data_IF_853995243499
#
_entry.id   IF_853995243499
#
_cell.length_a   1.000
_cell.length_b   1.000
_cell.length_c   1.000
_cell.angle_alpha   90.00
_cell.angle_beta   90.00
_cell.angle_gamma   90.00
#
_symmetry.space_group_name_H-M   'P 1'
#
loop_
_entity.id
_entity.type
_entity.pdbx_description
1 polymer ?
#
# COMPACT_ATOMS: atom_id res chain seq x y z
N UNK A 1 -22.91 -25.25 -26.54
CA UNK A 1 -23.75 -24.02 -26.07
C UNK A 1 -22.32 -22.89 -25.77
N UNK A 2 -22.11 -22.14 -26.75
CA UNK A 2 -20.00 -21.98 -26.74
C UNK A 2 -20.20 -20.36 -26.27
N UNK A 3 -19.68 -20.52 -24.48
CA UNK A 3 -19.63 -18.85 -24.05
C UNK A 3 -18.68 -18.22 -24.46
N UNK A 4 -18.87 -17.20 -25.06
CA UNK A 4 -17.91 -15.57 -25.67
C UNK A 4 -16.70 -15.40 -24.61
N UNK A 5 -15.47 -15.10 -25.29
CA UNK A 5 -14.21 -14.75 -24.72
C UNK A 5 -14.46 -13.52 -23.60
N UNK A 6 -15.57 -12.62 -23.88
CA UNK A 6 -15.99 -11.47 -22.91
C UNK A 6 -16.41 -11.04 -22.18
N UNK A 7 -16.55 -12.78 -21.15
CA UNK A 7 -16.85 -12.62 -19.42
C UNK A 7 -16.01 -13.26 -18.72
N UNK A 8 -14.79 -13.56 -19.43
CA UNK A 8 -13.81 -14.10 -18.02
C UNK A 8 -13.67 -13.18 -17.10
N UNK A 9 -14.28 -12.47 -16.50
CA UNK A 9 -13.86 -11.58 -14.73
C UNK A 9 -12.17 -11.94 -14.57
N UNK A 10 -11.87 -11.34 -14.49
CA UNK A 10 -10.67 -11.11 -13.87
C UNK A 10 -10.58 -11.85 -12.39
N UNK A 11 -11.01 -12.59 -11.71
CA UNK A 11 -10.92 -13.17 -10.61
C UNK A 11 -12.50 -13.78 -10.18
N UNK A 12 -12.27 -14.63 -9.15
CA UNK A 12 -13.84 -15.22 -8.93
C UNK A 12 -14.60 -14.50 -8.55
N UNK A 13 -15.91 -14.60 -9.03
CA UNK A 13 -17.32 -13.72 -8.85
C UNK A 13 -17.72 -13.64 -7.33
N UNK A 14 -17.39 -14.93 -6.71
CA UNK A 14 -18.01 -15.15 -5.89
C UNK A 14 -16.80 -14.51 -4.06
N UNK A 15 -15.74 -13.85 -5.09
CA UNK A 15 -14.97 -13.57 -3.61
C UNK A 15 -15.21 -11.72 -3.62
N UNK A 16 -15.85 -11.17 -2.39
CA UNK A 16 -16.02 -9.98 -2.22
C UNK A 16 -15.67 -9.48 -0.63
N UNK A 17 -15.99 -8.51 -0.24
CA UNK A 17 -15.99 -8.14 0.70
C UNK A 17 -17.06 -8.40 1.84
N UNK A 18 -17.45 -8.59 3.19
CA UNK A 18 -18.76 -9.21 4.14
C UNK A 18 -19.19 -8.10 3.98
N UNK A 19 -19.74 -6.98 3.71
CA UNK A 19 -21.18 -6.44 3.73
C UNK A 19 -21.39 -5.60 1.91
N UNK A 20 -20.82 -6.37 0.83
CA UNK A 20 -20.65 -5.99 0.06
C UNK A 20 -20.17 -7.59 -1.50
N UNK A 21 -20.89 -8.26 -1.46
CA UNK A 21 -20.51 -9.70 -1.69
C UNK A 21 -19.75 -8.93 -3.85
N UNK A 22 -20.00 -8.04 -4.15
CA UNK A 22 -19.58 -7.66 -5.27
C UNK A 22 -17.95 -6.63 -5.35
N UNK A 23 -17.91 -6.38 -4.57
CA UNK A 23 -16.62 -5.68 -4.10
C UNK A 23 -15.60 -6.25 -3.61
N UNK A 24 -14.58 -6.43 -4.42
CA UNK A 24 -13.40 -7.34 -3.93
C UNK A 24 -12.02 -6.43 -3.61
N UNK A 25 -11.35 -6.79 -3.06
CA UNK A 25 -9.84 -6.43 -3.19
C UNK A 25 -8.57 -6.88 -4.32
N UNK A 26 -8.09 -6.14 -5.12
CA UNK A 26 -7.05 -6.48 -6.44
C UNK A 26 -6.12 -7.48 -5.98
N UNK A 27 -5.98 -7.58 -4.32
CA UNK A 27 -5.17 -8.25 -3.76
C UNK A 27 -5.79 -9.00 -2.58
N UNK A 28 -4.57 -10.46 -2.49
CA UNK A 28 -5.16 -11.17 -1.43
C UNK A 28 -5.02 -10.36 0.16
N UNK A 29 -6.55 -10.40 0.64
CA UNK A 29 -6.63 -9.82 1.97
C UNK A 29 -7.45 -10.29 2.99
N UNK A 30 -7.14 -10.45 4.23
CA UNK A 30 -8.30 -11.10 5.26
C UNK A 30 -9.32 -10.54 4.97
N UNK A 31 -9.84 -9.29 4.52
CA UNK A 31 -10.90 -8.84 4.39
C UNK A 31 -11.89 -9.37 3.53
N UNK A 32 -11.13 -10.31 2.42
CA UNK A 32 -11.93 -10.95 1.37
C UNK A 32 -12.56 -11.87 1.74
N UNK A 33 -13.72 -12.42 1.82
CA UNK A 33 -15.06 -13.29 1.92
C UNK A 33 -15.35 -13.54 1.21
N UNK A 34 -14.99 -15.47 0.85
CA UNK A 34 -16.17 -16.29 -0.16
C UNK A 34 -17.70 -16.11 0.44
N UNK A 35 -18.46 -15.39 -0.86
CA UNK A 35 -19.44 -15.48 -0.31
C UNK A 35 -20.60 -16.35 -1.43
N UNK A 36 -19.93 -17.70 -2.05
CA UNK A 36 -20.68 -18.86 -2.52
C UNK A 36 -21.44 -19.93 -1.23
N UNK A 37 -19.83 -19.97 -0.32
CA UNK A 37 -20.48 -20.77 0.83
C UNK A 37 -21.52 -20.05 2.05
N UNK A 38 -22.10 -20.47 2.99
CA UNK A 38 -22.40 -20.14 3.95
C UNK A 38 -22.56 -20.87 5.08
N UNK A 39 -22.25 -19.27 6.03
CA UNK A 39 -22.13 -18.23 6.11
C UNK A 39 -21.00 -18.02 5.36
N UNK A 40 -21.32 -16.61 5.12
CA UNK A 40 -19.74 -15.87 4.53
C UNK A 40 -18.39 -16.42 5.19
N UNK A 41 -17.14 -16.82 4.55
CA UNK A 41 -16.64 -16.69 5.13
C UNK A 41 -15.16 -16.17 4.60
N UNK A 42 -14.15 -15.86 5.32
CA UNK A 42 -12.47 -15.43 5.23
C UNK A 42 -12.39 -16.55 4.87
N UNK A 43 -11.14 -15.83 3.32
CA UNK A 43 -10.66 -16.82 2.43
C UNK A 43 -9.16 -17.22 2.55
N UNK A 44 -8.49 -17.95 2.68
CA UNK A 44 -6.99 -17.80 3.43
C UNK A 44 -5.79 -17.06 2.27
N UNK A 45 -5.18 -16.35 2.56
CA UNK A 45 -4.34 -15.66 1.47
C UNK A 45 -3.87 -16.40 0.61
N UNK A 46 -3.19 -17.68 0.62
CA UNK A 46 -2.55 -18.22 -0.12
C UNK A 46 -3.50 -18.92 -1.36
N UNK A 47 -4.83 -18.91 -0.19
CA UNK A 47 -5.49 -19.42 -1.61
C UNK A 47 -6.24 -18.71 -2.33
N UNK A 48 -6.53 -17.34 -1.93
CA UNK A 48 -6.85 -16.24 -2.84
C UNK A 48 -5.90 -15.80 -3.98
N UNK A 49 -4.85 -16.29 -3.68
CA UNK A 49 -3.30 -15.89 -4.63
C UNK A 49 -3.51 -16.78 -5.43
N UNK A 50 -3.50 -18.12 -5.32
CA UNK A 50 -3.53 -19.06 -5.88
C UNK A 50 -4.64 -19.24 -6.83
N UNK A 51 -6.29 -18.99 -6.63
CA UNK A 51 -7.23 -19.63 -7.00
C UNK A 51 -7.91 -18.00 -6.65
N UNK A 52 -8.52 -17.82 -6.01
CA UNK A 52 -9.40 -16.87 -6.20
C UNK A 52 -9.27 -15.71 -6.94
N UNK A 53 -8.22 -14.89 -6.58
CA UNK A 53 -7.67 -13.68 -7.87
C UNK A 53 -7.27 -14.11 -9.04
N UNK A 54 -7.11 -15.05 -9.63
CA UNK A 54 -6.63 -15.98 -10.77
C UNK A 54 -7.47 -16.18 -11.63
N UNK A 55 -8.09 -15.06 -12.86
CA UNK A 55 -8.94 -15.74 -13.80
C UNK A 55 -8.82 -17.59 -14.45
N UNK A 56 -8.31 -17.79 -14.44
CA UNK A 56 -7.58 -18.99 -15.34
C UNK A 56 -7.81 -20.09 -13.69
N UNK A 57 -7.58 -19.90 -12.89
CA UNK A 57 -7.29 -20.95 -11.47
C UNK A 57 -9.25 -20.96 -10.80
N UNK A 58 -9.11 -20.06 -10.60
CA UNK A 58 -10.83 -19.74 -9.92
C UNK A 58 -11.93 -20.59 -10.40
N UNK A 59 -12.17 -21.06 -11.42
CA UNK A 59 -12.92 -22.15 -11.86
C UNK A 59 -12.50 -23.89 -11.40
N UNK A 60 -11.18 -23.71 -10.85
CA UNK A 60 -10.16 -25.23 -9.91
C UNK A 60 -10.66 -25.31 -8.75
N UNK A 61 -11.07 -24.01 -8.03
CA UNK A 61 -11.68 -24.06 -6.85
C UNK A 61 -12.30 -24.71 -6.34
N UNK A 62 -12.45 -25.82 -4.83
CA UNK A 62 -13.08 -26.76 -4.78
C UNK A 62 -14.33 -26.34 -4.09
N UNK A 63 -14.85 -24.95 -4.23
CA UNK A 63 -16.01 -24.83 -3.59
C UNK A 63 -16.55 -24.06 -4.98
N UNK A 64 -16.22 -23.40 -6.09
CA UNK A 64 -16.50 -22.67 -6.99
C UNK A 64 -17.67 -23.24 -8.03
N UNK A 65 -18.24 -24.84 -7.94
CA UNK A 65 -18.79 -24.96 -8.45
C UNK A 65 -20.42 -25.05 -7.78
N UNK A 66 -20.26 -25.93 -6.66
CA UNK A 66 -21.32 -25.52 -5.38
C UNK A 66 -20.40 -25.42 -4.20
N UNK A 67 -21.60 -25.19 -3.16
CA UNK A 67 -21.06 -24.70 -1.80
C UNK A 67 -22.40 -25.18 -1.08
N UNK A 68 -22.63 -26.58 -0.38
CA UNK A 68 -23.65 -26.89 0.28
C UNK A 68 -23.28 -26.37 1.95
N UNK A 69 -22.23 -25.57 2.47
CA UNK A 69 -22.19 -25.47 4.00
C UNK A 69 -21.15 -24.56 4.12
N UNK A 70 -20.84 -24.34 4.72
CA UNK A 70 -19.47 -23.29 5.75
C UNK A 70 -18.08 -23.59 5.48
N UNK A 71 -17.65 -22.54 4.75
CA UNK A 71 -16.20 -22.64 3.76
C UNK A 71 -15.22 -23.84 4.53
N UNK A 72 -14.70 -24.83 4.33
CA UNK A 72 -13.81 -25.69 4.81
C UNK A 72 -12.80 -25.45 5.26
N UNK A 73 -12.63 -25.77 6.15
CA UNK A 73 -11.47 -25.41 7.32
C UNK A 73 -9.77 -25.31 7.00
N UNK A 74 -9.71 -25.98 5.55
CA UNK A 74 -8.31 -25.32 4.57
C UNK A 74 -8.45 -24.55 4.14
N UNK A 75 -9.34 -23.86 3.95
CA UNK A 75 -9.73 -22.66 2.78
C UNK A 75 -9.90 -21.55 3.79
N UNK A 76 -10.32 -21.56 4.90
CA UNK A 76 -10.52 -20.52 5.60
C UNK A 76 -9.20 -19.97 6.85
N UNK A 77 -9.51 -18.88 6.26
CA UNK A 77 -8.59 -17.35 7.02
C UNK A 77 -8.80 -17.94 8.76
N UNK A 78 -7.41 -18.20 9.00
CA UNK A 78 -7.48 -18.17 10.73
C UNK A 78 -6.46 -17.11 11.06
N UNK A 79 -7.01 -16.00 11.35
CA UNK A 79 -6.57 -15.48 12.88
C UNK A 79 -5.25 -15.91 13.20
N UNK A 80 -4.21 -16.04 13.03
CA UNK A 80 -2.97 -15.95 14.63
C UNK A 80 -3.56 -14.68 15.12
N UNK A 81 -3.55 -14.98 16.76
CA UNK A 81 -4.59 -13.54 17.43
C UNK A 81 -5.95 -13.47 16.73
N UNK A 82 -6.85 -13.85 16.92
CA UNK A 82 -8.29 -13.04 17.43
C UNK A 82 -8.30 -12.48 18.65
N UNK A 83 -8.23 -11.11 19.05
CA UNK A 83 -8.21 -10.77 20.71
C UNK A 83 -9.69 -11.45 21.21
N UNK A 84 -10.10 -12.06 22.13
CA UNK A 84 -11.09 -12.52 22.88
C UNK A 84 -12.31 -11.88 22.35
N UNK A 85 -13.14 -12.52 21.60
CA UNK A 85 -14.59 -11.70 21.45
C UNK A 85 -14.79 -10.43 22.75
N UNK A 86 -15.31 -9.56 22.59
CA UNK A 86 -15.82 -9.48 24.21
C UNK A 86 -16.83 -9.94 24.15
N UNK A 87 -16.83 -10.71 25.43
CA UNK A 87 -17.42 -11.33 26.33
C UNK A 87 -18.98 -10.31 26.28
N UNK A 88 -20.21 -10.53 25.85
CA UNK A 88 -21.95 -10.01 26.16
C UNK A 88 -21.54 -10.08 27.29
N UNK A 89 -21.40 -8.70 28.04
CA UNK A 89 -21.49 -8.94 29.79
C UNK A 89 -22.42 -9.65 29.98
N UNK A 90 -22.59 -10.49 30.91
CA UNK A 90 -23.47 -11.56 31.67
C UNK A 90 -24.79 -10.42 32.11
N UNK A 91 -25.68 -10.60 31.99
CA UNK A 91 -26.91 -10.23 32.82
C UNK A 91 -26.85 -9.53 34.25
N UNK A 92 -26.17 -11.23 35.12
CA UNK A 92 -25.87 -11.25 36.50
C UNK A 92 -24.69 -10.01 36.95
N UNK A 93 -24.02 -9.20 35.83
CA UNK A 93 -23.80 -8.11 36.34
C UNK A 93 -24.21 -6.92 37.03
N UNK A 94 -25.11 -6.98 35.89
CA UNK A 94 -26.19 -5.38 35.83
C UNK A 94 -27.11 -5.87 37.61
N UNK A 95 -27.68 -7.46 37.93
CA UNK A 95 -28.13 -7.45 39.05
C UNK A 95 -27.34 -7.07 40.32
N UNK A 96 -25.83 -7.83 40.01
CA UNK A 96 -24.73 -7.23 41.36
C UNK A 96 -24.84 -6.06 41.49
N UNK A 97 -24.52 -4.86 40.40
CA UNK A 97 -24.33 -3.52 40.78
C UNK A 97 -26.29 -3.27 41.20
N UNK A 98 -27.04 -3.93 41.13
CA UNK A 98 -28.54 -2.99 41.29
C UNK A 98 -28.57 -3.45 42.89
N UNK A 99 -28.41 -4.55 43.04
CA UNK A 99 -28.15 -5.51 44.87
C UNK A 99 -27.51 -4.25 45.55
N UNK A 100 -26.14 -4.26 45.22
CA UNK A 100 -24.95 -2.89 45.87
C UNK A 100 -25.91 -2.26 46.14
N UNK A 101 -26.61 -1.27 45.01
CA UNK A 101 -26.75 0.08 45.56
C UNK A 101 -28.23 -0.01 46.40
N UNK A 102 -28.94 -1.27 46.31
CA UNK A 102 -30.12 -1.41 46.62
C UNK A 102 -29.39 -1.94 48.59
N UNK A 103 -28.55 -1.85 48.71
CA UNK A 103 -27.90 -2.87 50.30
C UNK A 103 -27.40 -1.43 51.19
N UNK A 104 -26.40 -0.29 49.47
CA UNK A 104 -26.13 0.65 50.33
C UNK A 104 -27.15 1.70 50.72
N UNK A 105 -28.47 1.71 50.15
CA UNK A 105 -29.48 2.89 50.42
C UNK A 105 -29.81 2.13 51.73
N UNK A 106 -30.15 1.14 52.03
CA UNK A 106 -30.76 0.58 52.87
C UNK A 106 -29.62 0.60 54.33
N UNK A 107 -28.38 0.52 54.10
CA UNK A 107 -27.13 0.59 54.69
C UNK A 107 -27.27 2.04 55.38
N UNK A 108 -27.53 3.14 54.48
CA UNK A 108 -27.75 4.99 54.42
C UNK A 108 -28.93 5.38 55.11
N UNK A 109 -29.92 4.35 55.12
CA UNK A 109 -31.36 4.88 55.67
C UNK A 109 -30.95 4.43 57.19
N UNK A 110 -30.47 3.13 57.29
CA UNK A 110 -30.30 2.57 59.00
C UNK A 110 -29.83 2.98 59.94
N UNK A 111 -28.12 3.91 59.15
CA UNK A 111 -27.22 5.16 59.80
C UNK A 111 -27.94 6.65 59.74
N UNK A 112 -28.95 7.12 59.30
CA UNK A 112 -29.31 7.97 59.27
C UNK A 112 -30.76 8.13 60.55
N UNK A 113 -30.93 6.95 61.05
CA UNK A 113 -32.32 7.12 61.78
C UNK A 113 -31.19 7.11 63.52
N UNK A 114 -31.06 8.27 63.67
CA UNK A 114 -31.28 9.63 64.93
C UNK A 114 -29.95 9.07 66.20
N UNK A 115 -29.11 9.87 66.37
CA UNK A 115 -28.35 10.72 67.54
C UNK A 115 -27.90 12.06 67.44
N UNK A 116 -29.13 12.58 67.97
CA UNK A 116 -28.64 13.50 68.31
C UNK A 116 -28.47 14.25 69.30
N UNK A 117 -26.77 15.34 69.33
CA UNK A 117 -26.27 15.81 70.13
C UNK A 117 -26.81 17.46 70.46
N UNK A 118 -27.15 17.49 71.46
CA UNK A 118 -27.78 19.17 72.10
C UNK A 118 -26.14 19.86 72.38
N UNK A 119 -26.06 21.19 72.94
CA UNK A 119 -25.07 22.16 72.32
C UNK A 119 -24.59 22.39 73.61
N UNK A 120 -22.86 22.59 73.36
CA UNK A 120 -21.76 23.57 73.89
C UNK A 120 -21.81 23.70 75.08
N UNK A 121 -20.87 23.98 75.83
CA UNK A 121 -20.58 24.78 76.70
C UNK A 121 -19.40 25.37 76.86
N UNK A 122 -18.75 26.48 76.05
CA UNK A 122 -17.55 26.90 76.33
C UNK A 122 -17.21 27.23 77.90
N UNK A 123 -16.04 27.26 78.00
CA UNK A 123 -14.92 27.81 78.68
C UNK A 123 -13.66 27.69 78.25
N UNK A 124 -12.24 28.55 78.47
CA UNK A 124 -11.85 29.51 78.40
C UNK A 124 -10.31 29.15 77.91
N UNK A 125 -9.64 30.53 77.68
CA UNK A 125 -8.47 31.01 76.70
C UNK A 125 -7.98 31.41 78.43
N UNK A 126 -6.66 31.35 78.70
CA UNK A 126 -5.56 31.63 77.77
C UNK A 126 -4.14 30.84 78.61
N UNK A 127 -3.03 31.59 77.47
CA UNK A 127 -1.86 31.44 77.79
C UNK A 127 -0.67 30.50 77.83
N UNK A 128 0.30 31.26 77.34
CA UNK A 128 1.82 30.65 77.58
C UNK A 128 2.68 29.80 76.17
N UNK A 129 3.44 30.42 75.42
CA UNK A 129 4.47 30.17 75.36
C UNK A 129 5.60 30.67 76.52
N UNK A 130 6.77 29.95 76.13
CA UNK A 130 7.73 29.74 75.65
C UNK A 130 8.51 28.19 75.79
N UNK A 131 9.90 28.67 74.76
CA UNK A 131 11.09 27.61 74.28
C UNK A 131 11.68 26.82 75.71
N UNK A 132 12.71 25.96 75.72
CA UNK A 132 13.57 25.08 75.91
C UNK A 132 13.83 24.13 77.55
N UNK A 133 14.08 22.97 76.93
CA UNK A 133 15.46 22.49 77.52
C UNK A 133 15.45 20.76 77.73
N UNK A 134 16.51 20.28 77.33
CA UNK A 134 17.49 19.31 77.79
C UNK A 134 17.85 18.15 77.18
N UNK A 135 18.88 17.88 76.54
CA UNK A 135 19.96 16.80 75.91
C UNK A 135 20.07 15.60 77.35
N UNK A 136 20.60 14.41 76.53
CA UNK A 136 21.55 13.54 76.66
C UNK A 136 21.23 12.85 76.25
N UNK A 137 21.82 11.70 75.30
CA UNK A 137 23.30 10.60 75.44
C UNK A 137 22.95 9.62 75.35
N UNK A 138 23.71 8.36 74.44
CA UNK A 138 24.50 8.13 74.16
C UNK A 138 24.20 6.61 73.12
N UNK A 139 25.19 6.24 71.87
CA UNK A 139 26.75 5.77 71.70
C UNK A 139 26.70 5.00 72.06
N UNK A 140 27.49 4.01 70.95
CA UNK A 140 28.48 2.90 70.84
C UNK A 140 27.74 1.87 70.21
N UNK A 141 28.58 0.68 69.33
CA UNK A 141 30.50 0.37 69.16
C UNK A 141 30.60 0.24 67.99
N UNK A 142 31.45 0.82 67.06
CA UNK A 142 32.71 0.03 66.20
C UNK A 142 32.64 -0.81 64.99
N UNK A 143 32.46 -0.36 63.65
CA UNK A 143 33.46 0.00 63.48
C UNK A 143 34.23 -1.23 62.92
N UNK A 144 34.41 -1.32 61.54
CA UNK A 144 35.87 -1.61 60.96
C UNK A 144 36.59 -2.14 59.54
N UNK A 145 36.92 -1.01 58.67
CA UNK A 145 37.77 -1.45 57.35
C UNK A 145 37.01 -1.95 56.09
N UNK A 146 36.88 -1.68 54.95
CA UNK A 146 37.84 -0.29 54.14
C UNK A 146 38.62 -0.57 53.21
N UNK A 147 38.81 0.12 51.86
CA UNK A 147 39.62 0.08 51.04
C UNK A 147 40.06 -1.28 50.30
N UNK A 148 40.17 -1.64 48.74
CA UNK A 148 40.15 -0.25 47.67
C UNK A 148 40.79 -0.96 45.91
N UNK A 149 40.39 -0.14 45.13
CA UNK A 149 41.19 -0.71 43.96
C UNK A 149 41.19 -2.00 43.32
N UNK A 150 40.98 -1.88 41.90
CA UNK A 150 41.25 -1.73 40.89
C UNK A 150 42.06 -2.76 40.18
N UNK A 151 42.31 -2.74 38.96
CA UNK A 151 42.99 -3.62 37.99
C UNK A 151 42.77 -4.56 37.07
N UNK A 152 42.29 -4.90 35.89
CA UNK A 152 42.82 -5.47 34.65
C UNK A 152 43.08 -7.06 34.66
N UNK A 153 42.72 -7.63 33.59
CA UNK A 153 43.47 -8.36 32.94
C UNK A 153 42.89 -9.68 32.12
N UNK A 154 43.01 -9.79 30.61
CA UNK A 154 43.42 -11.08 29.69
C UNK A 154 42.61 -12.01 29.93
N UNK A 155 42.11 -12.34 28.46
CA UNK A 155 42.28 -13.40 27.79
C UNK A 155 42.76 -14.85 28.40
N UNK A 156 42.47 -16.16 27.43
CA UNK A 156 42.83 -17.00 26.64
C UNK A 156 42.38 -16.95 25.20
N UNK A 157 43.56 -16.83 24.48
CA UNK A 157 43.78 -17.67 22.79
C UNK A 157 43.74 -19.06 22.70
N UNK A 158 42.79 -19.84 22.10
CA UNK A 158 43.71 -21.22 21.53
C UNK A 158 43.69 -21.33 19.97
N UNK A 159 44.90 -21.59 19.80
CA UNK A 159 45.13 -21.53 18.13
C UNK A 159 45.45 -23.11 17.63
N UNK A 160 45.15 -23.00 16.41
CA UNK A 160 45.54 -24.40 15.43
C UNK A 160 46.07 -23.82 14.31
N UNK A 161 47.31 -23.39 14.04
CA UNK A 161 48.13 -23.59 12.63
C UNK A 161 48.30 -24.75 12.11
N UNK A 162 48.65 -25.68 11.17
CA UNK A 162 48.64 -25.06 9.57
C UNK A 162 49.27 -26.69 8.78
N UNK A 163 48.76 -25.94 7.78
CA UNK A 163 49.93 -26.71 6.71
C UNK A 163 48.95 -26.80 5.23
N UNK A 164 50.13 -26.12 4.51
CA UNK A 164 49.61 -25.44 2.71
C UNK A 164 49.84 -26.84 1.52
N UNK A 165 50.36 -26.47 0.50
CA UNK A 165 49.09 -25.78 -0.67
C UNK A 165 49.20 -26.81 -1.77
N UNK A 166 47.98 -26.48 -2.58
CA UNK A 166 48.01 -27.00 -3.86
C UNK A 166 47.62 -26.47 -5.03
N UNK A 167 48.30 -25.97 -5.97
CA UNK A 167 48.13 -25.81 -7.68
C UNK A 167 47.04 -25.44 -7.84
N UNK A 168 46.34 -24.55 -8.59
CA UNK A 168 45.31 -24.14 -10.01
C UNK A 168 45.17 -25.31 -11.01
N UNK A 169 44.12 -25.35 -11.93
CA UNK A 169 44.12 -24.73 -13.27
C UNK A 169 43.36 -23.87 -13.67
N UNK A 170 43.74 -22.69 -14.39
CA UNK A 170 43.50 -21.53 -14.88
C UNK A 170 42.56 -21.99 -16.11
N UNK A 171 41.19 -22.10 -16.58
CA UNK A 171 40.17 -22.16 -17.69
C UNK A 171 40.22 -21.24 -18.42
N UNK A 172 41.22 -21.39 -19.43
CA UNK A 172 41.27 -20.28 -21.07
C UNK A 172 39.84 -20.31 -21.26
N UNK A 173 40.03 -18.81 -22.03
CA UNK A 173 38.93 -18.14 -22.61
C UNK A 173 39.52 -19.00 -24.06
N UNK A 174 38.07 -19.35 -24.72
CA UNK A 174 38.05 -20.29 -26.20
C UNK A 174 37.33 -18.99 -27.04
N UNK A 175 38.30 -18.73 -28.17
CA UNK A 175 37.99 -17.40 -29.35
C UNK A 175 36.70 -18.23 -30.12
N UNK A 176 35.37 -17.61 -29.83
CA UNK A 176 34.35 -17.95 -30.89
C UNK A 176 34.49 -16.85 -31.86
N UNK A 177 34.14 -17.04 -33.09
CA UNK A 177 34.71 -16.61 -34.68
C UNK A 177 33.48 -15.81 -35.09
N UNK A 178 34.10 -14.07 -35.31
CA UNK A 178 33.41 -13.19 -35.68
C UNK A 178 32.54 -13.64 -37.14
N UNK A 179 30.96 -14.02 -37.43
CA UNK A 179 30.70 -13.92 -38.61
C UNK A 179 29.97 -12.47 -38.67
N UNK A 180 30.55 -11.44 -39.90
CA UNK A 180 29.62 -10.37 -40.10
C UNK A 180 28.82 -10.92 -41.66
N UNK A 181 27.29 -10.16 -41.11
CA UNK A 181 26.39 -10.34 -42.32
C UNK A 181 26.46 -8.95 -43.08
N UNK A 182 27.53 -8.90 -43.84
CA UNK A 182 26.63 -8.08 -44.95
C UNK A 182 25.43 -6.80 -44.91
N UNK A 183 25.59 -5.50 -45.14
CA UNK A 183 24.68 -4.84 -45.85
C UNK A 183 23.87 -5.01 -46.57
N UNK A 184 22.90 -5.31 -46.14
CA UNK A 184 21.51 -5.78 -47.28
C UNK A 184 20.92 -4.38 -47.75
N UNK A 185 21.17 -3.41 -48.55
CA UNK A 185 19.90 -2.25 -49.35
C UNK A 185 18.99 -2.78 -50.10
N UNK A 186 17.93 -2.54 -50.15
CA UNK A 186 16.71 -2.76 -51.14
C UNK A 186 15.78 -2.08 -50.39
N UNK A 187 14.70 -1.30 -51.33
CA UNK A 187 14.24 -0.25 -51.09
C UNK A 187 12.83 0.51 -50.36
N UNK A 188 13.06 1.91 -50.57
CA UNK A 188 11.59 2.46 -50.09
C UNK A 188 10.67 2.31 -50.60
N UNK A 189 9.61 2.08 -50.45
CA UNK A 189 8.17 2.40 -50.85
C UNK A 189 7.13 2.94 -49.79
N UNK A 190 6.96 4.44 -50.86
CA UNK A 190 6.11 5.46 -50.38
C UNK A 190 4.65 5.32 -50.49
N UNK A 191 3.45 5.14 -49.69
CA UNK A 191 2.10 5.57 -50.10
C UNK A 191 1.86 7.21 -49.48
N UNK A 192 1.80 7.94 -50.21
CA UNK A 192 0.74 8.91 -50.68
C UNK A 192 -0.25 9.11 -49.42
N UNK A 193 -0.47 10.61 -49.44
CA UNK A 193 -1.24 11.67 -48.83
C UNK A 193 -2.47 11.16 -49.43
N UNK A 194 -3.51 10.83 -48.49
CA UNK A 194 -5.07 11.24 -48.53
C UNK A 194 -5.41 12.18 -47.91
N UNK A 195 -6.10 13.32 -48.06
CA UNK A 195 -6.74 14.39 -47.01
C UNK A 195 -8.10 13.95 -47.12
N UNK A 196 -8.37 13.46 -46.40
CA UNK A 196 -10.15 13.16 -45.75
C UNK A 196 -10.65 14.62 -45.52
N UNK A 197 -11.65 14.83 -46.01
CA UNK A 197 -12.54 16.32 -45.52
C UNK A 197 -13.30 16.56 -43.79
N UNK A 198 -12.70 16.78 -43.31
CA UNK A 198 -13.61 16.60 -42.00
C UNK A 198 -14.93 17.65 -41.68
N UNK A 199 -16.08 17.38 -41.84
CA UNK A 199 -17.18 18.05 -41.92
C UNK A 199 -17.46 18.42 -40.59
N UNK A 200 -17.15 19.93 -39.69
CA UNK A 200 -17.39 20.17 -38.61
C UNK A 200 -18.88 20.58 -38.77
N UNK A 201 -19.92 19.34 -38.01
CA UNK A 201 -21.17 19.91 -38.19
C UNK A 201 -21.05 21.09 -36.63
N UNK A 202 -21.06 22.42 -36.19
CA UNK A 202 -21.46 23.23 -34.91
C UNK A 202 -23.32 23.12 -35.09
N UNK A 203 -23.90 22.94 -33.85
CA UNK A 203 -25.01 22.75 -33.92
C UNK A 203 -25.66 24.11 -33.61
N UNK A 204 -26.16 25.04 -34.04
CA UNK A 204 -26.96 26.71 -33.47
C UNK A 204 -27.76 26.03 -32.97
N UNK A 205 -27.99 26.19 -31.27
CA UNK A 205 -29.38 26.46 -31.04
C UNK A 205 -30.11 27.72 -31.05
N UNK A 206 -31.31 27.64 -32.23
CA UNK A 206 -32.30 28.51 -32.72
C UNK A 206 -33.42 28.21 -31.36
N UNK A 207 -33.83 29.00 -30.89
CA UNK A 207 -34.81 29.70 -30.17
C UNK A 207 -36.07 30.04 -30.91
N UNK A 208 -37.69 28.90 -30.59
CA UNK A 208 -38.27 29.72 -31.57
C UNK A 208 -39.57 29.68 -30.34
N UNK A 209 -40.37 29.75 -29.71
CA UNK A 209 -41.57 29.87 -28.80
C UNK A 209 -42.53 29.22 -29.54
N UNK A 210 -43.19 28.50 -29.36
CA UNK A 210 -44.75 28.28 -29.74
C UNK A 210 -45.69 27.96 -27.70
N UNK A 211 -46.39 28.90 -28.23
CA UNK A 211 -47.61 29.38 -27.04
C UNK A 211 -48.74 28.02 -27.41
N UNK A 212 -49.28 27.14 -26.71
CA UNK A 212 -50.59 26.60 -26.62
C UNK A 212 -50.68 25.72 -24.84
N UNK A 213 -51.77 26.47 -24.70
CA UNK A 213 -52.00 25.94 -22.85
C UNK A 213 -53.11 25.25 -23.07
N UNK A 214 -52.52 24.04 -22.30
CA UNK A 214 -53.80 23.42 -21.08
C UNK A 214 -53.74 23.09 -20.25
N UNK A 215 -54.82 23.75 -19.98
CA UNK A 215 -54.89 23.58 -17.87
C UNK A 215 -55.75 22.06 -17.47
N UNK A 216 -54.98 22.03 -16.74
CA UNK A 216 -55.31 20.50 -15.59
C UNK A 216 -54.68 21.01 -14.40
N UNK A 217 -55.35 21.17 -13.54
CA UNK A 217 -55.27 21.13 -11.91
C UNK A 217 -55.71 19.91 -11.86
N UNK A 218 -54.92 19.29 -10.75
CA UNK A 218 -55.26 18.92 -9.55
C UNK A 218 -54.29 18.61 -8.48
N UNK A 219 -53.93 19.33 -7.01
CA UNK A 219 -52.90 19.11 -6.30
C UNK A 219 -52.41 18.04 -5.76
N UNK A 220 -51.73 17.12 -5.58
CA UNK A 220 -51.68 16.41 -4.14
C UNK A 220 -50.13 16.63 -3.37
N UNK A 221 -49.94 17.27 -3.15
CA UNK A 221 -48.56 17.25 -2.08
C UNK A 221 -48.62 16.11 -1.53
N UNK A 222 -47.23 15.35 -1.46
CA UNK A 222 -46.63 14.59 -0.09
C UNK A 222 -45.10 15.38 -0.42
N UNK A 223 -45.00 15.67 1.00
CA UNK A 223 -43.81 15.94 1.29
C UNK A 223 -42.75 15.26 1.96
N UNK A 224 -42.49 14.51 1.31
CA UNK A 224 -41.20 13.31 2.27
C UNK A 224 -40.05 13.46 2.04
N UNK A 225 -39.61 13.60 3.21
CA UNK A 225 -38.75 14.50 4.09
C UNK A 225 -37.25 13.66 3.26
N UNK A 226 -36.66 13.93 2.76
CA UNK A 226 -35.05 13.11 2.23
C UNK A 226 -34.24 13.52 3.65
N UNK A 227 -33.57 12.40 4.10
CA UNK A 227 -33.10 12.75 5.32
C UNK A 227 -31.38 13.07 4.63
N UNK A 228 -30.87 14.15 4.70
CA UNK A 228 -29.52 14.58 4.46
C UNK A 228 -28.83 13.81 4.70
N UNK A 229 -27.74 13.85 3.69
CA UNK A 229 -26.38 12.68 4.07
C UNK A 229 -25.86 13.78 4.68
N UNK A 230 -25.55 13.07 5.79
CA UNK A 230 -24.31 14.21 7.01
C UNK A 230 -23.05 14.06 5.94
N UNK A 231 -21.94 14.30 5.96
CA UNK A 231 -21.17 14.16 5.37
C UNK A 231 -20.36 13.49 6.30
N UNK A 232 -19.83 12.36 6.12
CA UNK A 232 -19.20 11.43 6.66
C UNK A 232 -17.73 11.95 7.06
N UNK A 233 -17.02 12.36 7.85
CA UNK A 233 -16.01 12.71 7.31
C UNK A 233 -14.82 11.57 7.07
N UNK A 234 -14.36 11.62 5.97
CA UNK A 234 -13.37 10.31 5.17
C UNK A 234 -12.17 10.88 6.03
N UNK A 235 -11.32 10.11 6.82
CA UNK A 235 -9.95 10.19 7.28
C UNK A 235 -9.36 10.29 5.88
N UNK A 236 -8.99 11.81 5.64
CA UNK A 236 -7.99 11.88 5.06
C UNK A 236 -6.62 11.38 5.01
N UNK A 237 -6.19 10.46 4.05
CA UNK A 237 -4.94 10.29 3.87
C UNK A 237 -3.95 10.91 4.13
N UNK A 238 -3.60 11.07 5.37
CA UNK A 238 -1.94 11.92 5.86
C UNK A 238 -1.23 11.70 4.44
N UNK A 239 -1.17 12.92 3.86
CA UNK A 239 0.21 13.01 2.74
C UNK A 239 1.18 12.50 3.18
N UNK A 240 1.40 11.61 2.33
CA UNK A 240 2.98 10.28 2.80
C UNK A 240 3.65 11.95 1.80
N UNK A 241 4.81 12.29 2.75
CA UNK A 241 5.36 13.38 2.40
C UNK A 241 5.68 13.28 1.02
N UNK A 242 5.47 14.80 0.26
CA UNK A 242 5.84 14.90 -0.87
C UNK A 242 7.23 15.57 -0.77
N UNK A 243 7.83 14.92 -1.11
CA UNK A 243 9.50 15.02 -0.77
C UNK A 243 9.30 16.87 -1.49
N UNK A 244 9.16 17.80 -1.00
CA UNK A 244 9.73 18.85 -1.43
C UNK A 244 11.12 19.01 -1.57
N UNK A 245 11.82 19.26 -2.77
CA UNK A 245 12.76 19.01 -2.61
C UNK A 245 13.64 20.24 -2.20
N UNK A 246 14.27 19.26 -1.56
CA UNK A 246 15.22 20.47 -0.37
C UNK A 246 16.48 21.10 -1.80
N UNK A 247 16.69 21.98 -1.48
CA UNK A 247 18.13 22.56 -2.63
C UNK A 247 19.19 22.12 -2.58
N UNK A 248 19.51 20.85 -2.61
CA UNK A 248 20.41 19.86 -2.94
C UNK A 248 19.38 19.48 -4.76
N UNK A 249 20.51 19.66 -5.71
CA UNK A 249 20.51 19.76 -7.03
C UNK A 249 20.20 17.72 -6.82
N UNK A 250 19.46 17.32 -7.08
CA UNK A 250 19.23 15.84 -6.91
C UNK A 250 19.60 15.62 -8.68
N UNK A 251 20.73 14.52 -8.66
CA UNK A 251 21.43 14.00 -9.63
C UNK A 251 20.32 13.30 -10.54
N UNK A 252 20.18 13.92 -11.90
CA UNK A 252 19.37 13.65 -13.12
C UNK A 252 19.30 11.65 -13.03
N UNK A 253 18.71 11.09 -13.52
CA UNK A 253 18.11 9.77 -13.69
C UNK A 253 18.90 8.74 -12.47
N UNK A 254 18.54 9.35 -11.23
CA UNK A 254 17.98 8.84 -10.11
C UNK A 254 16.75 8.19 -9.91
N UNK A 255 16.47 7.43 -8.92
CA UNK A 255 14.80 6.56 -8.70
C UNK A 255 13.96 8.07 -7.90
N UNK A 256 12.70 8.21 -8.25
CA UNK A 256 12.19 9.13 -7.96
C UNK A 256 11.93 10.62 -8.74
N UNK A 257 12.93 10.38 -9.33
CA UNK A 257 13.24 12.36 -10.15
C UNK A 257 12.62 11.66 -11.61
N UNK A 258 12.21 12.62 -12.18
CA UNK A 258 11.77 12.52 -13.31
C UNK A 258 12.37 12.36 -14.76
N UNK A 259 12.17 11.54 -15.71
CA UNK A 259 13.49 11.45 -16.56
C UNK A 259 11.94 11.47 -17.65
N UNK A 260 12.78 12.49 -19.24
CA UNK A 260 11.89 12.53 -19.90
C UNK A 260 11.91 14.04 -20.58
N UNK A 261 11.84 14.37 -21.69
CA UNK A 261 11.38 16.01 -22.12
C UNK A 261 10.24 16.30 -21.94
N UNK A 262 9.57 16.44 -23.34
CA UNK A 262 8.19 16.48 -23.34
C UNK A 262 7.17 15.64 -22.55
N UNK A 263 7.09 14.68 -22.67
CA UNK A 263 6.57 13.78 -21.76
C UNK A 263 7.45 13.26 -20.72
N UNK A 264 7.16 13.38 -19.26
CA UNK A 264 7.99 13.09 -18.58
C UNK A 264 7.76 11.56 -17.20
N UNK A 265 8.43 11.18 -17.17
CA UNK A 265 7.66 9.40 -16.25
C UNK A 265 9.05 9.36 -15.10
N UNK A 266 7.85 8.88 -14.03
CA UNK A 266 8.85 8.93 -13.00
C UNK A 266 8.82 6.95 -12.49
N UNK A 267 10.57 6.45 -12.44
CA UNK A 267 10.24 5.12 -12.07
C UNK A 267 10.05 5.12 -10.18
N UNK A 268 9.08 4.66 -10.13
CA UNK A 268 8.41 5.03 -8.60
C UNK A 268 8.42 3.48 -8.04
N UNK A 269 9.30 2.85 -6.49
CA UNK A 269 9.61 1.81 -5.81
C UNK A 269 8.11 1.43 -5.53
N UNK A 270 7.62 0.84 -5.33
CA UNK A 270 5.86 0.34 -4.35
C UNK A 270 6.91 0.34 -3.21
N UNK A 271 5.99 1.00 -1.82
CA UNK A 271 6.28 0.72 -0.58
C UNK A 271 4.72 -0.02 -0.10
N UNK A 272 5.26 -0.60 1.08
CA UNK A 272 4.22 -1.38 1.49
C UNK A 272 2.66 -0.53 1.84
N UNK A 273 1.64 -0.44 1.12
CA UNK A 273 0.27 -0.10 1.61
C UNK A 273 -0.01 0.63 0.43
N UNK A 274 0.78 0.27 -0.40
CA UNK A 274 0.58 1.54 -2.07
C UNK A 274 -0.49 0.31 -2.97
N UNK A 275 -1.80 1.12 -3.62
CA UNK A 275 -2.49 0.25 -4.81
C UNK A 275 -1.76 1.01 -5.93
N UNK A 276 -2.28 0.53 -7.16
CA UNK A 276 -1.80 1.38 -8.22
C UNK A 276 -2.50 2.54 -8.55
N UNK A 277 -4.00 2.61 -7.97
CA UNK A 277 -4.57 3.88 -7.64
C UNK A 277 -3.88 4.73 -6.54
N UNK A 278 -3.78 4.27 -5.87
CA UNK A 278 -2.44 5.49 -4.62
C UNK A 278 -1.41 6.18 -5.96
N UNK A 279 -1.13 5.03 -6.11
CA UNK A 279 0.27 5.61 -7.09
C UNK A 279 0.11 6.68 -8.29
N UNK A 280 -1.54 5.94 -8.78
CA UNK A 280 -1.54 6.91 -10.65
C UNK A 280 -1.72 8.40 -9.97
N UNK A 281 -2.87 8.63 -8.06
CA UNK A 281 -3.07 9.77 -7.71
C UNK A 281 -2.07 10.64 -7.22
N UNK A 282 -0.90 9.64 -7.03
CA UNK A 282 0.07 10.53 -6.31
C UNK A 282 1.16 11.08 -7.07
N UNK A 283 0.68 10.77 -8.13
CA UNK A 283 1.63 11.42 -9.72
C UNK A 283 0.68 11.88 -10.58
N UNK A 284 -0.60 12.03 -10.29
CA UNK A 284 -1.58 12.56 -11.30
C UNK A 284 -1.77 12.16 -12.59
N UNK A 285 -2.06 10.87 -12.67
CA UNK A 285 -2.24 9.89 -13.75
C UNK A 285 -3.45 8.35 -13.19
N UNK A 286 -3.62 7.85 -14.27
CA UNK A 286 -4.38 6.99 -14.15
C UNK A 286 -4.06 5.51 -13.90
N UNK A 287 -4.55 4.38 -13.40
CA UNK A 287 -4.22 3.05 -12.93
C UNK A 287 -4.16 2.19 -14.53
N UNK A 288 -4.78 2.45 -15.53
CA UNK A 288 -5.19 2.26 -16.93
C UNK A 288 -3.74 2.37 -17.50
N UNK A 289 -3.89 3.84 -17.43
CA UNK A 289 -2.30 4.24 -18.24
C UNK A 289 -1.06 3.44 -17.91
N UNK A 290 -0.52 3.47 -16.41
CA UNK A 290 0.57 3.08 -15.65
C UNK A 290 0.28 1.13 -15.99
N UNK A 291 -0.67 0.35 -16.06
CA UNK A 291 -0.90 -0.77 -16.76
C UNK A 291 -0.96 -0.76 -18.37
N UNK A 292 -0.37 0.08 -19.15
CA UNK A 292 -0.22 -0.01 -20.31
C UNK A 292 1.46 0.41 -20.63
N UNK A 293 1.52 1.18 -19.72
CA UNK A 293 2.95 1.83 -19.90
C UNK A 293 4.17 0.73 -19.70
N UNK A 294 3.88 -0.18 -18.64
CA UNK A 294 4.54 -0.79 -17.85
C UNK A 294 4.94 -1.99 -18.81
N UNK A 295 6.03 -2.79 -18.89
CA UNK A 295 6.37 -3.72 -19.85
C UNK A 295 6.28 -4.87 -19.29
N UNK A 296 6.44 -5.14 -18.17
CA UNK A 296 5.90 -6.09 -16.84
C UNK A 296 5.11 -5.06 -15.75
N UNK A 297 4.20 -5.78 -15.56
CA UNK A 297 3.86 -5.34 -14.31
C UNK A 297 3.43 -6.29 -13.72
N UNK A 298 3.55 -7.30 -12.48
CA UNK A 298 2.55 -8.26 -11.58
C UNK A 298 1.86 -7.66 -10.99
N UNK A 299 1.12 -8.84 -11.05
CA UNK A 299 -0.60 -8.73 -10.29
C UNK A 299 -0.83 -9.70 -9.00
N UNK A 300 -0.75 -9.38 -8.33
CA UNK A 300 -1.12 -8.44 -7.23
C UNK A 300 0.53 -7.58 -7.29
N UNK A 301 0.42 -6.06 -7.33
CA UNK A 301 1.95 -5.50 -7.31
C UNK A 301 2.35 -5.63 -6.19
N UNK A 302 3.83 -5.65 -5.89
CA UNK A 302 4.32 -6.17 -4.46
C UNK A 302 5.52 -5.20 -3.91
N UNK A 303 5.37 -5.12 -2.73
CA UNK A 303 6.67 -4.26 -1.92
C UNK A 303 8.03 -4.14 -3.01
N UNK A 304 8.48 -3.11 -2.96
CA UNK A 304 9.47 -3.30 -4.58
C UNK A 304 9.52 -2.99 -5.44
N UNK A 305 8.40 -3.39 -5.99
CA UNK A 305 7.85 -3.55 -7.46
C UNK A 305 8.35 -2.25 -7.95
N UNK A 306 9.12 -2.17 -9.21
CA UNK A 306 9.27 -1.15 -9.74
C UNK A 306 8.42 -0.47 -11.13
N UNK A 307 7.61 0.31 -10.79
CA UNK A 307 6.52 1.23 -11.56
C UNK A 307 7.13 2.13 -12.09
N UNK A 308 6.82 2.03 -13.58
CA UNK A 308 6.92 3.43 -14.31
C UNK A 308 5.46 4.34 -14.94
N UNK A 309 5.46 5.46 -14.13
CA UNK A 309 4.28 6.89 -14.12
C UNK A 309 4.54 7.38 -14.73
N UNK A 310 3.54 8.05 -15.42
CA UNK A 310 3.61 9.16 -16.09
C UNK A 310 3.04 10.03 -15.22
N UNK A 311 4.49 11.04 -15.36
CA UNK A 311 4.31 12.35 -14.28
C UNK A 311 3.25 13.27 -15.01
N UNK A 312 2.19 14.15 -13.95
CA UNK A 312 1.74 14.82 -14.50
C UNK A 312 1.05 15.06 -16.38
N UNK A 313 0.99 13.77 -17.07
CA UNK A 313 0.44 14.11 -18.16
C UNK A 313 -0.69 12.60 -18.17
N UNK A 314 -1.51 12.86 -18.69
CA UNK A 314 -3.25 12.53 -19.14
C UNK A 314 -3.12 12.11 -20.50
N UNK A 315 -1.75 12.33 -21.64
CA UNK A 315 -2.04 12.14 -22.84
C UNK A 315 -2.13 10.80 -22.76
N UNK A 316 -3.36 10.08 -23.53
CA UNK A 316 -3.09 8.37 -24.02
C UNK A 316 -3.33 8.13 -25.34
N UNK A 317 -2.59 9.46 -25.89
CA UNK A 317 -2.28 8.96 -27.53
C UNK A 317 -0.84 8.41 -27.73
N UNK A 318 -0.70 7.05 -28.24
CA UNK A 318 0.28 6.44 -28.78
C UNK A 318 0.94 6.05 -27.12
N UNK A 319 0.44 5.90 -25.96
CA UNK A 319 1.44 5.10 -25.17
C UNK A 319 2.52 4.26 -25.28
N UNK A 320 3.83 4.16 -24.78
CA UNK A 320 4.75 3.63 -25.03
C UNK A 320 4.88 2.23 -24.30
N UNK A 321 5.44 1.03 -24.06
CA UNK A 321 5.84 0.35 -23.50
C UNK A 321 7.45 0.47 -22.83
N UNK A 322 7.53 0.31 -21.74
CA UNK A 322 8.30 1.23 -21.50
C UNK A 322 9.22 0.43 -20.22
N UNK A 323 10.34 -0.57 -19.71
CA UNK A 323 10.18 -1.06 -18.76
C UNK A 323 11.95 -0.32 -18.44
N UNK A 324 11.72 -0.49 -16.68
CA UNK A 324 13.14 0.64 -15.92
C UNK A 324 14.21 -0.49 -16.08
N UNK A 325 15.12 0.07 -16.30
CA UNK A 325 16.70 -0.56 -16.00
C UNK A 325 17.36 0.16 -15.08
N UNK A 326 18.01 -0.29 -14.27
CA UNK A 326 19.17 0.31 -13.43
C UNK A 326 21.03 0.03 -13.84
N UNK A 327 21.62 0.77 -14.76
CA UNK A 327 22.83 0.65 -15.05
C UNK A 327 23.58 0.16 -13.92
N UNK A 328 24.27 -1.12 -14.09
CA UNK A 328 25.23 -2.05 -13.75
C UNK A 328 26.25 -1.90 -13.53
N UNK A 329 27.19 -1.22 -14.63
CA UNK A 329 28.54 -1.10 -15.36
C UNK A 329 29.05 0.75 -14.59
N UNK A 330 30.22 0.68 -14.49
CA UNK A 330 30.58 1.83 -14.21
C UNK A 330 30.10 2.70 -14.91
N UNK A 331 30.32 3.33 -15.95
CA UNK A 331 29.97 3.77 -17.10
C UNK A 331 29.59 3.29 -18.68
N UNK A 332 28.31 3.14 -19.06
CA UNK A 332 27.98 3.06 -20.25
C UNK A 332 27.14 4.07 -20.77
N UNK A 333 27.65 3.72 -22.63
CA UNK A 333 26.82 5.12 -22.89
C UNK A 333 25.40 4.76 -23.25
N UNK A 334 24.85 5.78 -24.15
CA UNK A 334 23.04 5.14 -24.41
C UNK A 334 23.59 4.24 -26.16
N UNK A 335 24.35 4.38 -26.46
CA UNK A 335 24.70 3.13 -27.59
C UNK A 335 24.47 1.76 -27.16
N UNK A 336 25.49 1.54 -26.39
CA UNK A 336 26.01 1.01 -25.75
C UNK A 336 25.35 -0.16 -24.87
N UNK A 337 24.34 0.70 -24.04
CA UNK A 337 23.35 0.33 -23.41
C UNK A 337 21.80 -0.39 -24.63
N UNK A 338 21.81 0.59 -25.44
CA UNK A 338 20.58 0.17 -26.28
C UNK A 338 20.73 -1.18 -26.86
N UNK A 339 22.54 -1.33 -27.71
CA UNK A 339 23.05 -2.90 -28.07
C UNK A 339 22.81 -3.79 -26.92
N UNK A 340 23.51 -3.53 -25.71
CA UNK A 340 23.14 -4.47 -24.81
C UNK A 340 21.80 -4.97 -24.39
N UNK A 341 20.57 -4.46 -24.43
CA UNK A 341 19.04 -4.16 -23.66
C UNK A 341 18.39 -4.86 -25.06
N UNK A 342 19.00 -4.87 -26.56
CA UNK A 342 18.26 -5.29 -27.64
C UNK A 342 17.17 -4.09 -28.01
N UNK A 343 17.01 -2.69 -27.18
CA UNK A 343 16.25 -1.44 -27.74
C UNK A 343 16.19 -0.50 -28.34
N UNK A 344 15.16 -0.01 -29.01
CA UNK A 344 15.55 0.52 -29.78
C UNK A 344 16.50 2.11 -29.88
N UNK A 345 17.36 2.60 -30.23
CA UNK A 345 18.59 3.78 -30.12
C UNK A 345 17.43 5.25 -30.14
N UNK A 346 17.02 4.87 -31.11
CA UNK A 346 16.20 6.35 -31.28
C UNK A 346 14.90 6.65 -30.23
N UNK A 347 14.47 5.84 -29.77
CA UNK A 347 13.17 5.76 -28.89
C UNK A 347 14.38 5.59 -27.33
N UNK A 348 15.39 5.17 -27.04
CA UNK A 348 15.90 5.40 -25.67
C UNK A 348 16.65 6.82 -25.75
N UNK A 349 17.06 7.39 -26.76
CA UNK A 349 17.30 8.46 -26.57
C UNK A 349 16.55 9.51 -26.12
N UNK A 350 14.73 9.43 -27.14
CA UNK A 350 13.70 10.34 -26.83
C UNK A 350 13.39 10.00 -25.70
N UNK A 351 13.04 9.23 -25.04
CA UNK A 351 12.08 8.78 -23.79
C UNK A 351 13.86 8.99 -22.22
N UNK A 352 14.40 9.27 -22.90
CA UNK A 352 15.83 9.29 -21.75
C UNK A 352 16.54 10.88 -21.75
N UNK A 353 15.38 11.47 -22.74
CA UNK A 353 15.95 12.69 -22.73
C UNK A 353 17.78 13.02 -22.98
N UNK A 354 18.26 12.53 -23.95
CA UNK A 354 19.56 12.28 -24.11
C UNK A 354 20.24 12.81 -25.20
N UNK A 355 21.11 13.40 -25.52
CA UNK A 355 22.05 13.20 -26.75
C UNK A 355 22.78 11.85 -27.41
N UNK A 356 23.53 11.64 -28.44
CA UNK A 356 24.53 11.07 -28.46
C UNK A 356 25.07 10.71 -27.65
N UNK A 357 25.99 9.45 -27.39
CA UNK A 357 27.08 9.60 -26.17
C UNK A 357 26.98 9.48 -25.41
N UNK A 358 25.49 10.40 -24.96
CA UNK A 358 25.62 10.03 -23.05
C UNK A 358 25.84 8.90 -22.57
N UNK A 359 26.66 9.45 -20.85
CA UNK A 359 27.18 8.28 -20.47
C UNK A 359 26.32 8.19 -19.05
N UNK A 360 25.95 6.75 -18.65
CA UNK A 360 25.06 6.72 -17.64
C UNK A 360 26.74 5.64 -16.78
N UNK A 361 26.17 6.00 -15.58
CA UNK A 361 26.65 5.89 -14.87
C UNK A 361 25.79 4.66 -13.63
N UNK A 362 26.70 3.79 -12.57
CA UNK A 362 26.36 2.78 -12.23
C UNK A 362 25.44 3.35 -11.10
N UNK A 363 24.14 3.02 -11.13
CA UNK A 363 22.77 3.08 -10.27
C UNK A 363 22.31 4.51 -10.80
N UNK A 364 22.29 4.60 -11.87
CA UNK A 364 21.21 5.55 -12.59
C UNK A 364 20.21 4.82 -13.29
N UNK A 365 19.32 4.91 -13.66
CA UNK A 365 17.74 5.07 -13.90
C UNK A 365 17.71 5.12 -15.23
N UNK A 366 17.02 3.86 -15.89
CA UNK A 366 16.99 4.79 -17.74
C UNK A 366 15.52 4.34 -18.17
N UNK A 367 14.87 4.54 -19.33
CA UNK A 367 13.65 3.78 -19.33
C UNK A 367 13.83 2.78 -20.53
N UNK A 368 13.45 2.26 -21.04
CA UNK A 368 14.02 1.46 -22.00
C UNK A 368 12.24 0.92 -22.73
N UNK A 369 12.45 1.18 -24.06
CA UNK A 369 11.25 1.10 -24.80
C UNK A 369 11.53 -0.50 -25.48
N UNK A 370 10.12 -1.26 -25.32
CA UNK A 370 9.77 -2.24 -26.12
C UNK A 370 8.55 -2.36 -26.86
N UNK A 371 8.60 -3.40 -27.72
CA UNK A 371 7.73 -3.72 -28.77
C UNK A 371 6.54 -4.35 -28.56
N UNK A 372 6.84 -4.98 -27.26
CA UNK A 372 5.17 -5.70 -26.90
C UNK A 372 5.75 -6.15 -25.46
N UNK A 373 4.40 -6.24 -24.33
CA UNK A 373 4.40 -6.89 -23.69
C UNK A 373 5.63 -8.07 -22.95
N UNK A 374 5.83 -8.22 -21.47
CA UNK A 374 6.58 -9.23 -21.24
C UNK A 374 5.32 -10.29 -21.31
N UNK A 375 5.70 -11.67 -22.09
CA UNK A 375 4.95 -13.18 -21.70
C UNK A 375 4.69 -13.27 -20.16
N UNK A 376 3.66 -13.08 -19.81
CA UNK A 376 3.21 -14.32 -18.45
C UNK A 376 4.58 -15.40 -18.35
N UNK A 377 5.21 -15.53 -17.04
CA UNK A 377 5.99 -16.77 -17.46
C UNK A 377 4.65 -18.02 -17.03
N UNK A 378 4.97 -18.84 -17.77
CA UNK A 378 4.41 -19.55 -17.52
C UNK A 378 4.21 -20.62 -15.88
#
# INVERSE_FOLDING_TARGET
MTTTPEQIKQVCPFLGMKNDANSHMAFASPLNYCNRCAPASRVKLVHQEGFCLNPLEYIQCEVFSECDGPLPKSLRYKNSSAPASRKRSSPYVFVGIIGFLLLGAILWVLNFSGVVPLPVMQTGTPTHQPLEQIVAETVNAISELGTSQALLSQTPTLSMDALTPSLSPTVTPFPTLTLTPTATYTPTLTPSITPTPTITRTPTLTYTPSNTPTRTKTPTSTSTATPTKTPTRTPSRTPTKTFTPSATAIPPYSLEVPIGGQDKFIIHRVVAGESLSVIAENFDSTPEIITVLNYSLPFPIKVDTLVIVPYQNNNTADMPILEPYQVIHAQATIEQLAALLNADLALMKMYNDCAAGQVFVKDNWILVPRSSKATPAP
#
